data_IF_431612545425
#
_entry.id   IF_431612545425
#
_cell.length_a   1.000
_cell.length_b   1.000
_cell.length_c   1.000
_cell.angle_alpha   90.00
_cell.angle_beta   90.00
_cell.angle_gamma   90.00
#
_symmetry.space_group_name_H-M   'P 1'
#
loop_
_entity.id
_entity.type
_entity.pdbx_description
1 polymer ?
#
# COMPACT_ATOMS: atom_id res chain seq x y z
N UNK A 1 -7.47 5.07 15.30
CA UNK A 1 -7.21 5.20 13.54
C UNK A 1 -7.96 5.93 13.13
N UNK A 2 -7.64 7.39 12.45
CA UNK A 2 -8.77 8.17 11.76
C UNK A 2 -8.70 8.50 10.71
N UNK A 3 -9.61 8.66 9.78
CA UNK A 3 -10.12 9.05 8.65
C UNK A 3 -9.31 10.59 8.09
N UNK A 4 -8.44 10.87 7.47
CA UNK A 4 -8.29 12.23 6.72
C UNK A 4 -8.19 11.83 5.56
N UNK A 5 -8.91 12.82 4.93
CA UNK A 5 -8.72 13.69 3.49
C UNK A 5 -7.24 14.42 3.53
N UNK A 6 -6.86 14.70 2.29
CA UNK A 6 -5.81 15.54 1.90
C UNK A 6 -6.05 16.10 0.49
N UNK A 7 -7.23 17.25 0.51
CA UNK A 7 -7.59 18.08 -0.57
C UNK A 7 -7.13 19.42 -0.62
N UNK A 8 -6.57 20.06 -1.57
CA UNK A 8 -5.74 21.41 -1.15
C UNK A 8 -6.88 22.07 -1.13
N UNK A 9 -6.51 23.40 -0.49
CA UNK A 9 -7.58 24.17 -0.63
C UNK A 9 -8.68 23.94 0.33
N UNK A 10 -9.20 22.67 0.79
CA UNK A 10 -10.21 22.45 1.54
C UNK A 10 -10.81 23.10 2.94
N UNK A 11 -11.86 23.70 3.56
CA UNK A 11 -11.95 24.18 4.55
C UNK A 11 -11.97 22.80 5.64
N UNK A 12 -11.96 23.28 7.10
CA UNK A 12 -12.38 21.83 7.88
C UNK A 12 -13.53 21.58 7.95
N UNK A 13 -14.82 22.44 7.39
CA UNK A 13 -16.12 22.11 7.35
C UNK A 13 -16.54 21.24 5.81
N UNK A 14 -15.42 21.62 4.91
CA UNK A 14 -15.79 20.65 3.67
C UNK A 14 -14.75 19.42 3.90
N UNK A 15 -13.60 19.24 4.57
CA UNK A 15 -13.30 18.28 5.19
C UNK A 15 -14.38 17.14 6.01
N UNK A 16 -15.06 17.97 6.97
CA UNK A 16 -15.54 17.03 7.71
C UNK A 16 -17.17 16.31 6.87
N UNK A 17 -17.82 17.01 6.09
CA UNK A 17 -18.48 16.59 5.38
C UNK A 17 -18.33 15.52 4.48
N UNK A 18 -16.94 15.60 3.52
CA UNK A 18 -16.59 14.39 3.10
C UNK A 18 -16.10 13.20 3.81
N UNK A 19 -15.58 13.24 5.20
CA UNK A 19 -15.13 12.16 6.31
C UNK A 19 -16.68 11.93 6.57
N UNK A 20 -17.72 12.54 7.00
CA UNK A 20 -19.16 11.90 7.35
C UNK A 20 -19.67 10.78 6.48
N UNK A 21 -19.26 11.25 4.93
CA UNK A 21 -19.74 11.05 3.41
C UNK A 21 -19.20 9.60 3.57
N UNK A 22 -17.63 9.41 3.72
CA UNK A 22 -17.25 7.89 3.92
C UNK A 22 -17.51 7.06 4.53
N UNK A 23 -17.40 7.99 6.28
CA UNK A 23 -18.10 6.64 7.02
C UNK A 23 -19.72 6.15 6.82
N UNK A 24 -20.50 7.25 6.55
CA UNK A 24 -21.97 6.41 5.75
C UNK A 24 -21.29 5.44 4.72
N UNK A 25 -20.63 5.68 3.94
CA UNK A 25 -20.35 4.49 3.19
C UNK A 25 -19.88 3.33 3.88
N UNK A 26 -18.99 3.37 4.64
CA UNK A 26 -18.28 2.48 5.63
C UNK A 26 -19.78 1.13 6.42
N UNK A 27 -20.09 2.60 7.14
CA UNK A 27 -21.81 1.52 8.02
C UNK A 27 -22.85 1.21 6.79
N UNK A 28 -23.01 1.76 5.78
CA UNK A 28 -24.01 0.74 4.56
C UNK A 28 -23.20 -0.40 4.77
N UNK A 29 -21.83 -0.47 4.21
CA UNK A 29 -21.35 -1.74 3.67
C UNK A 29 -21.28 -2.98 4.87
N UNK A 30 -21.48 -2.38 6.36
CA UNK A 30 -21.12 -2.85 7.60
C UNK A 30 -19.49 -3.40 7.58
N UNK A 31 -18.69 -2.62 7.15
CA UNK A 31 -17.35 -2.73 7.23
C UNK A 31 -16.76 -0.99 8.20
N UNK A 32 -15.42 -1.95 8.63
CA UNK A 32 -14.46 -0.90 8.97
C UNK A 32 -13.70 -0.19 8.19
N UNK A 33 -13.15 1.10 8.33
CA UNK A 33 -12.22 1.71 7.34
C UNK A 33 -10.73 1.45 7.33
N UNK A 34 -10.57 0.40 8.20
CA UNK A 34 -9.53 -0.50 8.85
C UNK A 34 -9.57 -1.54 7.33
N UNK A 35 -10.61 -2.44 7.39
CA UNK A 35 -10.95 -3.56 6.62
C UNK A 35 -10.71 -2.94 5.26
N UNK A 36 -11.64 -1.64 5.10
CA UNK A 36 -11.66 -1.16 3.68
C UNK A 36 -10.08 -1.02 3.11
N UNK A 37 -9.26 -0.35 3.77
CA UNK A 37 -8.19 -0.44 3.40
C UNK A 37 -7.02 -0.87 3.34
N UNK A 38 -7.34 -2.34 4.44
CA UNK A 38 -6.68 -3.21 3.69
C UNK A 38 -6.83 -3.83 2.82
N UNK A 39 -8.20 -4.33 2.52
CA UNK A 39 -8.65 -4.87 0.88
C UNK A 39 -8.06 -3.84 -0.20
N UNK A 40 -8.14 -2.25 -0.41
CA UNK A 40 -7.19 -1.37 -1.08
C UNK A 40 -5.85 -1.98 -1.47
N UNK A 41 -5.14 -2.32 0.01
CA UNK A 41 -3.94 -2.51 0.44
C UNK A 41 -3.29 -4.33 -0.52
N UNK A 42 -4.53 -4.84 -0.42
CA UNK A 42 -4.24 -6.09 -1.25
C UNK A 42 -4.30 -5.90 -2.31
N UNK A 43 -5.46 -5.23 -2.96
CA UNK A 43 -5.59 -5.02 -4.18
C UNK A 43 -4.62 -4.69 -5.10
N UNK A 44 -3.98 -3.54 -4.29
CA UNK A 44 -2.82 -2.27 -5.22
C UNK A 44 -1.17 -3.38 -5.18
N UNK A 45 -1.16 -4.30 -3.82
CA UNK A 45 -0.26 -5.14 -3.71
C UNK A 45 -0.24 -6.34 -4.88
N UNK A 46 -1.65 -6.39 -4.86
CA UNK A 46 -1.44 -7.65 -6.39
C UNK A 46 -1.29 -6.68 -7.87
N UNK A 47 -1.37 -6.05 -7.70
CA UNK A 47 -1.09 -5.03 -9.22
C UNK A 47 0.20 -4.70 -8.85
N UNK A 48 0.70 -4.05 -8.09
CA UNK A 48 2.51 -3.89 -8.27
C UNK A 48 3.02 -5.41 -7.81
N UNK A 49 2.91 -6.71 -7.88
CA UNK A 49 3.34 -7.36 -8.13
C UNK A 49 3.38 -8.21 -9.51
N UNK A 50 2.66 -7.34 -10.54
CA UNK A 50 2.02 -8.14 -11.90
C UNK A 50 0.84 -8.89 -12.14
N UNK A 51 -0.10 -9.27 -10.78
CA UNK A 51 -1.39 -9.70 -10.75
C UNK A 51 -0.95 -11.52 -10.84
N UNK A 52 0.13 -11.92 -10.03
CA UNK A 52 0.40 -13.53 -9.84
C UNK A 52 -0.99 -14.07 -9.60
N UNK A 53 -1.38 -15.34 -9.64
CA UNK A 53 -2.19 -16.17 -9.18
C UNK A 53 -2.71 -16.64 -8.02
N UNK A 54 -1.22 -16.54 -7.52
CA UNK A 54 -1.16 -17.07 -6.07
C UNK A 54 -0.93 -16.11 -4.77
N UNK A 55 -1.15 -14.82 -5.03
CA UNK A 55 -1.09 -13.85 -4.53
C UNK A 55 -2.58 -12.96 -5.15
N UNK A 56 -3.43 -13.70 -5.65
CA UNK A 56 -4.78 -12.20 -5.82
C UNK A 56 -5.96 -12.21 -4.37
N UNK A 57 -6.05 -11.17 -4.46
CA UNK A 57 -6.96 -10.75 -3.09
C UNK A 57 -8.12 -11.76 -3.15
N UNK A 58 -8.91 -11.99 -1.66
CA UNK A 58 -9.91 -13.03 -1.71
C UNK A 58 -11.21 -12.16 -2.27
N UNK A 59 -12.36 -12.55 -1.87
CA UNK A 59 -13.56 -11.64 -2.55
C UNK A 59 -13.90 -11.32 -1.41
N UNK A 60 -13.87 -11.28 -0.15
CA UNK A 60 -13.95 -10.18 0.89
C UNK A 60 -12.94 -9.38 0.71
N UNK A 61 -11.67 -9.48 0.32
CA UNK A 61 -10.71 -8.05 0.44
C UNK A 61 -10.75 -7.28 -0.98
N UNK A 62 -11.17 -7.70 -1.99
CA UNK A 62 -11.65 -7.25 -3.13
C UNK A 62 -12.94 -6.07 -3.03
N UNK A 63 -14.21 -7.43 -2.08
CA UNK A 63 -15.26 -6.30 -1.91
C UNK A 63 -14.96 -4.92 -0.92
N UNK A 64 -13.92 -5.16 0.01
CA UNK A 64 -13.34 -4.42 0.98
C UNK A 64 -12.74 -3.12 0.50
N UNK A 65 -11.90 -3.66 -1.11
CA UNK A 65 -11.01 -2.47 -1.66
C UNK A 65 -12.25 -1.86 -2.62
N UNK A 66 -13.15 -2.15 -2.95
CA UNK A 66 -14.31 -1.50 -3.33
C UNK A 66 -15.06 -0.96 -2.51
N UNK A 67 -15.79 -0.93 -1.71
CA UNK A 67 -16.16 0.02 -0.35
C UNK A 67 -14.75 1.02 -0.33
N UNK A 68 -13.83 0.50 0.03
CA UNK A 68 -12.96 1.86 -0.08
C UNK A 68 -12.99 3.05 -0.83
N UNK A 69 -12.75 2.50 -2.35
CA UNK A 69 -12.83 3.80 -3.00
C UNK A 69 -13.84 4.16 -3.80
N UNK A 70 -15.28 3.58 -2.94
CA UNK A 70 -16.76 4.19 -2.90
C UNK A 70 -16.96 5.41 -2.06
N UNK A 71 -15.81 4.85 -0.85
CA UNK A 71 -15.99 5.49 0.28
C UNK A 71 -15.14 7.20 -0.28
N UNK A 72 -14.15 6.65 -0.63
CA UNK A 72 -13.15 7.78 -1.11
C UNK A 72 -13.38 9.00 -2.34
N UNK A 73 -14.72 7.99 -3.50
CA UNK A 73 -15.59 9.02 -4.15
C UNK A 73 -16.38 9.84 -3.65
N UNK A 74 -17.11 9.44 -2.37
CA UNK A 74 -18.21 9.63 -1.55
C UNK A 74 -17.37 11.00 -0.91
N UNK A 75 -16.29 10.67 -0.43
CA UNK A 75 -15.53 11.95 0.50
C UNK A 75 -15.12 12.96 -0.55
N UNK A 76 -14.46 12.67 -1.24
CA UNK A 76 -14.55 14.02 -2.29
C UNK A 76 -15.43 14.71 -2.99
N UNK A 77 -16.14 13.88 -3.38
CA UNK A 77 -17.77 14.69 -4.11
C UNK A 77 -18.54 15.40 -2.98
N UNK A 78 -18.61 14.96 -1.12
CA UNK A 78 -19.10 15.46 -0.35
C UNK A 78 -18.49 16.95 -0.01
N UNK A 79 -16.85 16.62 0.23
CA UNK A 79 -16.09 17.57 0.37
C UNK A 79 -16.01 19.37 -0.43
N UNK A 80 -15.47 18.56 -1.58
CA UNK A 80 -15.53 19.52 -3.34
C UNK A 80 -16.85 19.46 -3.34
N UNK A 81 -18.20 19.74 -2.89
CA UNK A 81 -19.60 20.10 -2.96
C UNK A 81 -19.95 21.56 -3.01
N UNK A 82 -19.96 22.06 -4.89
CA UNK A 82 -20.15 23.30 -5.01
C UNK A 82 -18.87 23.95 -5.79
N UNK A 83 -17.59 23.08 -5.81
CA UNK A 83 -16.54 23.33 -6.51
C UNK A 83 -16.27 23.85 -8.14
N UNK A 84 -15.44 24.39 -8.61
CA UNK A 84 -14.83 24.39 -9.99
C UNK A 84 -14.97 22.76 -10.38
N UNK A 85 -15.14 22.64 -11.64
CA UNK A 85 -14.85 21.34 -11.85
C UNK A 85 -13.19 20.36 -12.08
N UNK A 86 -12.44 21.84 -12.47
CA UNK A 86 -10.71 22.22 -12.11
C UNK A 86 -10.18 21.83 -11.34
N UNK A 87 -10.75 22.58 -10.03
CA UNK A 87 -10.21 22.14 -8.84
C UNK A 87 -11.07 20.92 -7.93
N UNK A 88 -11.55 20.12 -8.60
CA UNK A 88 -11.93 19.01 -7.70
C UNK A 88 -10.60 17.95 -7.87
N UNK A 89 -10.22 17.29 -7.16
CA UNK A 89 -8.97 16.13 -7.35
C UNK A 89 -9.40 15.13 -7.62
N UNK A 90 -8.67 14.42 -8.24
CA UNK A 90 -8.49 12.77 -8.44
C UNK A 90 -9.20 12.02 -7.25
N UNK A 91 -9.59 10.98 -7.52
CA UNK A 91 -10.41 10.23 -6.50
C UNK A 91 -8.59 9.75 -5.70
N UNK A 92 -8.76 9.31 -4.49
CA UNK A 92 -7.23 8.49 -3.34
C UNK A 92 -6.59 9.56 -2.77
N UNK A 93 -7.83 10.00 -2.41
CA UNK A 93 -8.04 11.73 -1.58
C UNK A 93 -7.44 11.17 0.20
N UNK A 94 -8.23 9.95 0.12
CA UNK A 94 -8.55 9.30 1.76
C UNK A 94 -7.18 8.62 2.17
N UNK A 95 -6.66 8.93 4.30
CA UNK A 95 -6.11 7.97 4.33
C UNK A 95 -6.58 7.48 5.44
N UNK A 96 -6.32 6.53 5.97
CA UNK A 96 -6.17 5.78 7.76
C UNK A 96 -5.21 6.05 8.09
N UNK A 97 -4.93 7.48 9.05
CA UNK A 97 -3.88 7.68 10.10
C UNK A 97 -3.96 6.67 11.53
N UNK A 98 -3.02 6.66 12.28
CA UNK A 98 -3.38 6.03 13.35
C UNK A 98 -3.03 4.87 13.13
N UNK A 99 -2.56 3.98 12.39
CA UNK A 99 -2.97 2.43 12.67
C UNK A 99 -2.13 2.17 13.10
N UNK A 100 -2.06 1.47 13.98
CA UNK A 100 -1.11 0.40 14.89
C UNK A 100 0.08 -0.38 13.86
N UNK A 101 1.35 -0.12 14.64
CA UNK A 101 2.20 -0.69 13.40
C UNK A 101 1.71 -2.11 13.43
N UNK A 102 1.71 -2.95 12.57
CA UNK A 102 1.75 -4.16 12.22
C UNK A 102 2.63 -5.47 12.30
N UNK A 103 2.99 -5.64 13.24
CA UNK A 103 4.06 -6.70 13.21
C UNK A 103 3.77 -7.36 11.60
N UNK A 104 5.18 -6.70 11.13
CA UNK A 104 5.11 -7.40 9.36
C UNK A 104 6.01 -8.74 9.52
N UNK A 105 5.22 -9.57 9.70
CA UNK A 105 5.93 -11.01 9.59
C UNK A 105 7.08 -11.21 8.56
N UNK A 106 8.47 -11.06 8.32
CA UNK A 106 9.04 -11.53 6.78
C UNK A 106 8.43 -12.83 6.09
N UNK A 107 7.58 -12.56 5.35
CA UNK A 107 7.25 -13.31 4.57
C UNK A 107 8.47 -14.34 3.81
N UNK A 108 8.88 -15.23 4.14
CA UNK A 108 10.14 -15.82 4.15
C UNK A 108 10.19 -16.56 2.72
N UNK A 109 10.65 -15.28 1.88
CA UNK A 109 11.02 -15.87 0.79
C UNK A 109 12.07 -16.91 0.60
N UNK A 110 11.63 -18.19 -0.23
CA UNK A 110 12.39 -19.37 -0.01
C UNK A 110 13.89 -19.00 -0.67
N UNK A 111 14.92 -19.19 -0.37
CA UNK A 111 15.81 -19.45 -0.80
C UNK A 111 15.97 -20.09 -2.25
N UNK A 112 16.72 -19.60 -2.85
CA UNK A 112 16.94 -20.39 -4.27
C UNK A 112 17.96 -21.37 -3.76
N UNK A 113 17.04 -22.88 -3.83
CA UNK A 113 17.86 -23.88 -3.79
C UNK A 113 19.82 -24.21 -4.20
N UNK A 114 20.30 -23.77 -3.77
CA UNK A 114 21.97 -24.19 -3.85
C UNK A 114 22.02 -25.62 -4.33
N UNK A 115 21.72 -26.22 -6.06
CA UNK A 115 22.38 -27.40 -6.23
C UNK A 115 23.56 -27.52 -6.38
N UNK A 116 24.04 -28.79 -5.56
CA UNK A 116 25.18 -29.43 -5.28
C UNK A 116 25.38 -29.83 -6.72
N UNK A 117 26.80 -29.65 -7.42
CA UNK A 117 27.26 -30.26 -8.81
C UNK A 117 28.43 -30.00 -8.89
N UNK A 118 29.15 -30.83 -7.93
CA UNK A 118 30.71 -31.45 -8.57
C UNK A 118 31.54 -30.67 -9.12
N UNK A 119 33.25 -30.87 -8.57
CA UNK A 119 34.24 -30.37 -9.00
C UNK A 119 34.69 -30.65 -10.34
N UNK A 120 35.67 -29.87 -10.44
CA UNK A 120 37.16 -30.04 -11.27
C UNK A 120 38.18 -29.19 -10.47
N UNK A 121 39.10 -29.82 -10.25
CA UNK A 121 40.21 -29.06 -9.51
C UNK A 121 41.10 -28.68 -11.15
N UNK A 122 42.15 -27.53 -11.12
CA UNK A 122 43.71 -27.43 -11.23
C UNK A 122 43.91 -26.39 -10.72
N UNK A 123 45.39 -26.45 -10.18
CA UNK A 123 46.47 -25.53 -10.08
C UNK A 123 46.44 -24.23 -10.40
N UNK A 124 47.67 -23.72 -9.28
CA UNK A 124 48.09 -22.98 -8.20
C UNK A 124 49.12 -22.10 -9.45
N UNK A 125 49.37 -20.72 -9.52
CA UNK A 125 50.31 -19.61 -8.04
C UNK A 125 49.27 -18.82 -8.07
N UNK A 126 49.60 -17.63 -7.33
CA UNK A 126 51.05 -17.63 -6.29
C UNK A 126 51.04 -16.14 -5.78
N UNK A 127 50.53 -16.30 -4.54
CA UNK A 127 51.05 -14.69 -3.83
C UNK A 127 52.15 -14.35 -3.45
N UNK A 128 52.35 -12.99 -3.79
CA UNK A 128 53.30 -12.68 -2.63
C UNK A 128 52.93 -11.52 -1.67
N UNK A 129 53.29 -11.54 -0.57
CA UNK A 129 52.82 -10.14 0.66
C UNK A 129 54.13 -9.52 0.52
N UNK A 130 53.89 -8.34 1.11
CA UNK A 130 55.39 -7.35 1.38
C UNK A 130 55.27 -6.39 0.90
N UNK A 131 55.04 -4.90 1.42
CA UNK A 131 55.32 -4.37 2.38
C UNK A 131 56.44 -3.27 1.55
N UNK A 132 56.37 -1.90 2.29
CA UNK A 132 57.54 -0.53 2.59
C UNK A 132 57.51 0.07 2.27
N UNK A 133 57.45 1.44 2.40
CA UNK A 133 58.25 2.45 2.39
C UNK A 133 58.07 3.77 1.19
N UNK A 134 57.99 5.16 2.03
CA UNK A 134 57.91 6.12 1.29
C UNK A 134 59.03 6.84 0.50
N UNK A 135 58.65 8.21 -0.24
CA UNK A 135 59.80 9.47 0.07
C UNK A 135 58.97 10.35 -0.75
#
# INVERSE_FOLDING_TARGET
MELRLNIEDATPQELARGIAAAETVFARAGITALQGVEGLFALEGWDIKGFPEDDKPTEDEDRAATVWLEADEAAATACCAGWPAEKVPHPQVMELINVPARSCKPRRFPTPGRSAGSSILTSSSGWPAGNTTSS
#
